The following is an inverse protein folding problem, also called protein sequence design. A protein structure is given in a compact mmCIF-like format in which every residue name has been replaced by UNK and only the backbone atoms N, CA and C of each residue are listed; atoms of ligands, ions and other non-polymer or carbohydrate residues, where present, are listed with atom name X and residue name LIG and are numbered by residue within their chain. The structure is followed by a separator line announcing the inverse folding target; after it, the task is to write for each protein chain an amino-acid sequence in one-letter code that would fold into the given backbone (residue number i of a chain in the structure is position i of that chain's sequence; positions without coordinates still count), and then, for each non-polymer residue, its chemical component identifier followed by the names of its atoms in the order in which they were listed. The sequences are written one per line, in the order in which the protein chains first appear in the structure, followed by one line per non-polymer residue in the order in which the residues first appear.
data_IF_423419986452
#
_entry.id   IF_423419986452
#
_cell.length_a   1.000
_cell.length_b   1.000
_cell.length_c   1.000
_cell.angle_alpha   90.00
_cell.angle_beta   90.00
_cell.angle_gamma   90.00
#
_symmetry.space_group_name_H-M   'P 1'
#
loop_
_entity.id
_entity.type
_entity.pdbx_description
1 polymer ?
#
# COMPACT_ATOMS: atom_id res chain seq x y z
N UNK A 1 2.82 -30.81 -7.50
CA UNK A 1 2.38 -29.55 -6.74
C UNK A 1 1.80 -28.66 -7.65
N UNK A 2 0.54 -28.33 -7.71
CA UNK A 2 0.21 -27.37 -9.64
C UNK A 2 0.30 -25.96 -7.80
N UNK A 3 0.71 -25.03 -9.11
CA UNK A 3 1.11 -23.90 -8.14
C UNK A 3 0.42 -22.79 -9.46
N UNK A 4 -0.98 -23.58 -9.28
CA UNK A 4 -2.26 -22.78 -10.61
C UNK A 4 -2.53 -21.56 -9.73
N UNK A 5 -2.56 -20.28 -10.36
CA UNK A 5 -3.65 -19.15 -10.02
C UNK A 5 -4.86 -19.46 -9.91
N UNK A 6 -5.77 -19.06 -9.35
CA UNK A 6 -7.10 -18.81 -9.48
C UNK A 6 -7.18 -17.48 -10.69
N UNK A 7 -8.63 -17.65 -11.48
CA UNK A 7 -8.83 -16.57 -12.41
C UNK A 7 -8.88 -15.13 -11.72
N UNK A 8 -9.15 -15.09 -10.28
CA UNK A 8 -9.06 -13.90 -9.52
C UNK A 8 -8.24 -13.70 -9.53
N UNK A 9 -6.70 -14.54 -9.22
CA UNK A 9 -5.28 -14.39 -8.52
C UNK A 9 -4.96 -13.60 -9.85
N UNK A 10 -5.21 -14.03 -11.05
CA UNK A 10 -4.60 -13.71 -12.45
C UNK A 10 -5.34 -12.35 -12.80
N UNK A 11 -6.69 -12.04 -12.06
CA UNK A 11 -7.26 -10.71 -12.93
C UNK A 11 -6.50 -9.68 -11.97
N UNK A 12 -5.88 -10.06 -10.48
CA UNK A 12 -5.48 -9.37 -9.69
C UNK A 12 -4.16 -8.35 -9.95
N UNK A 13 -3.21 -9.76 -10.44
CA UNK A 13 -2.16 -9.38 -11.02
C UNK A 13 -2.25 -8.53 -12.31
N UNK A 14 -2.87 -8.75 -13.53
CA UNK A 14 -3.31 -7.79 -14.51
C UNK A 14 -3.52 -6.92 -14.14
N UNK A 15 -4.50 -6.44 -12.99
CA UNK A 15 -4.69 -4.82 -12.48
C UNK A 15 -3.79 -4.59 -11.93
N UNK A 16 -2.63 -4.96 -11.17
CA UNK A 16 -2.17 -4.39 -10.55
C UNK A 16 -0.54 -4.14 -11.91
N UNK A 17 -0.07 -4.74 -12.53
CA UNK A 17 0.51 -4.92 -13.68
C UNK A 17 0.13 -3.65 -14.69
N UNK A 18 -0.65 -3.63 -14.86
CA UNK A 18 -1.68 -2.27 -15.83
C UNK A 18 -1.27 -1.21 -15.15
N UNK A 19 -1.88 -1.30 -13.78
CA UNK A 19 -1.50 0.03 -13.20
C UNK A 19 0.00 0.87 -13.18
N UNK A 20 0.67 -0.08 -13.02
CA UNK A 20 2.19 -0.36 -12.17
C UNK A 20 2.97 0.63 -13.76
N UNK A 21 1.97 -0.16 -15.25
CA UNK A 21 2.80 0.47 -16.49
C UNK A 21 1.86 1.79 -16.61
N UNK A 22 0.60 1.88 -16.37
CA UNK A 22 0.05 2.99 -17.20
C UNK A 22 0.72 4.61 -15.65
N UNK A 23 0.25 4.05 -14.68
CA UNK A 23 0.31 5.49 -13.13
C UNK A 23 1.76 5.31 -12.96
N UNK A 24 2.54 5.13 -12.39
CA UNK A 24 3.48 4.55 -11.71
C UNK A 24 4.79 4.91 -12.69
N UNK A 25 5.06 3.87 -13.63
CA UNK A 25 6.68 4.22 -14.46
C UNK A 25 6.83 4.90 -14.99
N UNK A 26 5.60 5.55 -15.89
CA UNK A 26 6.20 7.16 -16.61
C UNK A 26 6.55 7.97 -15.58
N UNK A 27 7.04 8.22 -14.16
CA UNK A 27 6.78 9.27 -13.62
C UNK A 27 8.65 8.72 -12.83
N UNK A 28 9.03 7.45 -13.03
CA UNK A 28 10.32 7.05 -12.68
C UNK A 28 11.44 8.35 -13.04
N UNK A 29 11.71 8.63 -13.91
CA UNK A 29 12.59 9.77 -14.36
C UNK A 29 12.43 11.02 -13.97
N UNK A 30 11.28 11.88 -13.56
CA UNK A 30 10.98 12.70 -12.74
C UNK A 30 11.03 12.61 -11.32
N UNK A 31 10.57 11.46 -10.93
CA UNK A 31 11.28 11.48 -9.43
C UNK A 31 12.31 11.19 -9.00
N UNK A 32 13.35 10.85 -10.18
CA UNK A 32 14.90 10.25 -10.32
C UNK A 32 15.49 11.76 -10.13
N UNK A 33 14.71 12.90 -11.29
CA UNK A 33 15.96 13.76 -11.38
C UNK A 33 15.59 14.94 -10.27
N UNK A 34 14.25 14.90 -9.96
CA UNK A 34 13.96 15.87 -8.82
C UNK A 34 13.92 15.52 -7.63
N UNK A 35 14.31 14.21 -7.14
CA UNK A 35 13.44 13.46 -5.76
C UNK A 35 12.52 13.87 -4.86
N UNK A 36 11.46 14.44 -5.81
CA UNK A 36 9.99 14.91 -5.19
C UNK A 36 9.26 14.86 -6.35
N UNK A 37 7.54 14.52 -5.83
CA UNK A 37 6.57 14.36 -6.73
C UNK A 37 5.65 15.31 -6.53
N UNK A 38 4.92 16.06 -7.46
CA UNK A 38 3.73 17.49 -7.23
C UNK A 38 2.99 16.31 -6.19
N UNK A 39 2.35 17.51 -5.78
CA UNK A 39 1.28 17.26 -4.64
C UNK A 39 0.38 16.60 -5.88
N UNK A 40 -0.23 17.67 -6.73
CA UNK A 40 -1.61 17.02 -7.47
C UNK A 40 -1.16 15.49 -8.09
N UNK A 41 -0.05 15.27 -8.53
CA UNK A 41 -0.28 14.13 -9.45
C UNK A 41 0.29 12.82 -8.56
N UNK A 42 0.55 13.05 -7.06
CA UNK A 42 0.64 12.00 -6.02
C UNK A 42 -0.60 11.90 -5.70
N UNK A 43 -1.97 12.73 -5.32
CA UNK A 43 -3.01 12.89 -5.36
C UNK A 43 -3.68 12.78 -6.46
N UNK A 44 -3.19 12.44 -7.58
CA UNK A 44 -4.23 11.19 -8.81
C UNK A 44 -3.92 10.42 -8.95
N UNK A 45 -2.50 10.16 -8.44
CA UNK A 45 -1.83 8.28 -8.44
C UNK A 45 -3.06 7.80 -7.66
N UNK A 46 -2.61 8.38 -6.32
CA UNK A 46 -3.47 7.74 -5.07
C UNK A 46 -5.16 7.65 -5.41
N UNK A 47 -5.79 8.47 -5.96
CA UNK A 47 -7.17 8.50 -6.35
C UNK A 47 -7.26 7.12 -7.23
N UNK A 48 -6.30 7.10 -8.46
CA UNK A 48 -6.59 5.89 -9.09
C UNK A 48 -6.05 4.67 -8.46
N UNK A 49 -5.39 4.55 -7.93
CA UNK A 49 -5.08 3.49 -6.78
C UNK A 49 -6.35 2.77 -6.43
N UNK A 50 -6.95 3.75 -5.43
CA UNK A 50 -8.19 3.59 -4.75
C UNK A 50 -9.44 3.28 -6.02
N UNK A 51 -9.81 4.11 -6.96
CA UNK A 51 -10.64 3.34 -8.10
C UNK A 51 -10.42 2.04 -8.30
N UNK A 52 -9.00 1.56 -8.43
CA UNK A 52 -8.61 0.03 -8.73
C UNK A 52 -8.78 -0.98 -8.06
N UNK A 53 -9.16 -0.51 -7.09
CA UNK A 53 -8.98 -1.20 -5.50
C UNK A 53 -7.57 -1.96 -4.89
N UNK A 54 -7.04 -1.15 -5.25
CA UNK A 54 -5.28 -1.97 -5.11
C UNK A 54 -4.86 -0.96 -3.57
N UNK A 55 -5.52 0.14 -3.26
CA UNK A 55 -5.09 1.08 -1.76
C UNK A 55 -5.74 0.47 -0.76
N UNK A 56 -4.88 -0.05 0.48
CA UNK A 56 -6.09 -0.36 1.13
C UNK A 56 -6.86 -1.97 1.15
N UNK A 57 -6.03 -2.66 0.00
CA UNK A 57 -6.50 -3.61 -0.30
C UNK A 57 -6.11 -5.12 0.92
N UNK A 58 -5.00 -4.54 1.75
CA UNK A 58 -5.17 -5.37 3.07
C UNK A 58 -6.05 -5.06 3.91
N UNK A 59 -6.49 -4.25 4.18
CA UNK A 59 -8.04 -3.52 5.20
C UNK A 59 -8.58 -4.66 5.29
N UNK A 60 -9.41 -4.36 6.83
CA UNK A 60 -10.21 -5.60 6.81
C UNK A 60 -11.89 -4.54 5.97
N UNK A 61 -12.55 -6.00 5.37
CA UNK A 61 -13.54 -5.52 4.33
C UNK A 61 -14.67 -5.14 5.09
N UNK A 62 -15.26 -5.03 6.36
CA UNK A 62 -16.35 -4.27 7.63
C UNK A 62 -15.76 -2.86 7.32
N UNK A 63 -14.33 -2.68 7.16
CA UNK A 63 -13.69 -1.10 7.46
C UNK A 63 -14.08 -0.61 6.20
N UNK A 64 -14.27 -1.31 4.97
CA UNK A 64 -13.82 -0.62 4.15
C UNK A 64 -12.64 -0.83 2.51
N UNK A 65 -11.45 -1.63 3.54
CA UNK A 65 -10.99 -2.42 2.71
C UNK A 65 -11.11 -3.88 2.27
N UNK A 66 -10.39 -4.07 1.45
CA UNK A 66 -9.75 -5.00 0.25
C UNK A 66 -9.98 -6.93 0.62
N UNK A 67 -9.39 -6.61 2.14
CA UNK A 67 -9.89 -8.28 2.95
C UNK A 67 -8.58 -9.17 1.94
N UNK A 68 -7.82 -8.55 1.59
CA UNK A 68 -7.03 -9.88 0.74
C UNK A 68 -6.47 -10.21 1.68
N UNK A 69 -5.92 -11.28 1.68
CA UNK A 69 -5.07 -12.32 2.64
C UNK A 69 -3.73 -12.88 2.22
N UNK A 70 -2.68 -12.53 2.75
CA UNK A 70 -1.10 -12.32 3.01
C UNK A 70 -0.45 -13.12 1.38
N UNK A 71 -1.63 -14.11 0.63
CA UNK A 71 -0.97 -14.82 -0.28
C UNK A 71 -1.38 -13.91 -1.61
N UNK A 72 -2.33 -13.17 -1.50
CA UNK A 72 -2.89 -12.50 -2.69
C UNK A 72 -2.49 -10.94 -2.75
N UNK A 73 -2.29 -10.46 -1.24
CA UNK A 73 -1.23 -9.53 -0.60
C UNK A 73 0.05 -9.83 -1.82
N UNK A 74 0.70 -10.45 -1.76
CA UNK A 74 2.49 -10.95 -1.87
C UNK A 74 2.01 -10.70 -3.37
N UNK A 75 1.08 -11.23 -4.13
CA UNK A 75 1.12 -11.20 -5.57
C UNK A 75 0.76 -9.94 -5.96
N UNK A 76 0.52 -8.78 -5.04
CA UNK A 76 0.22 -7.17 -5.86
C UNK A 76 1.67 -6.40 -5.52
N UNK A 77 1.69 -6.49 -4.09
CA UNK A 77 3.23 -6.38 -3.80
C UNK A 77 4.21 -6.40 -4.76
N UNK A 78 4.36 -7.61 -5.13
CA UNK A 78 5.50 -8.73 -6.34
C UNK A 78 5.44 -7.72 -7.52
N UNK A 79 4.29 -7.04 -7.78
CA UNK A 79 4.07 -6.38 -8.92
C UNK A 79 3.81 -4.89 -8.96
N UNK A 80 3.94 -4.01 -7.32
CA UNK A 80 4.23 -3.10 -6.95
C UNK A 80 5.44 -2.89 -7.23
N UNK A 81 5.99 -3.93 -7.01
CA UNK A 81 8.01 -3.29 -6.88
C UNK A 81 8.69 -3.55 -8.15
N UNK A 82 7.65 -3.23 -9.41
CA UNK A 82 8.25 -3.43 -10.49
C UNK A 82 8.89 -1.69 -10.66
N UNK A 83 8.23 -0.62 -9.76
CA UNK A 83 8.66 0.87 -9.53
C UNK A 83 9.06 1.41 -8.37
N UNK A 84 9.66 2.08 -8.44
CA UNK A 84 10.49 2.53 -6.99
C UNK A 84 9.70 2.46 -5.83
N UNK A 85 10.06 2.54 -4.95
CA UNK A 85 9.51 2.48 -3.53
C UNK A 85 8.71 3.84 -3.54
N UNK A 86 9.37 4.69 -3.94
CA UNK A 86 8.39 6.06 -3.46
C UNK A 86 7.23 5.80 -4.47
N UNK A 87 7.09 5.59 -5.53
CA UNK A 87 6.12 5.35 -6.34
C UNK A 87 4.94 4.13 -6.05
N UNK A 88 5.65 2.90 -5.71
CA UNK A 88 4.48 2.26 -5.07
C UNK A 88 4.04 2.66 -4.07
N UNK A 89 4.57 3.41 -3.17
CA UNK A 89 3.97 3.66 -1.69
C UNK A 89 2.54 4.36 -1.81
N UNK A 90 2.50 4.62 -2.48
CA UNK A 90 1.45 6.04 -3.60
C UNK A 90 0.31 5.42 -3.63
N UNK A 91 0.29 3.95 -4.33
CA UNK A 91 -0.18 3.40 -4.70
C UNK A 91 -0.59 1.61 -3.22
N UNK A 92 0.54 2.07 -2.31
CA UNK A 92 0.60 1.12 -1.26
C UNK A 92 -1.04 1.20 -0.43
N UNK A 93 -1.03 0.18 0.31
CA UNK A 93 -1.79 -0.42 1.93
C UNK A 93 -1.43 1.06 2.78
N UNK A 94 -2.28 0.95 3.95
CA UNK A 94 -1.72 1.35 5.41
C UNK A 94 -1.28 0.07 5.71
N UNK A 95 -0.32 1.06 6.97
CA UNK A 95 0.07 -0.24 7.79
C UNK A 95 -0.82 -1.60 8.37
N UNK A 96 -0.20 -2.47 8.21
CA UNK A 96 -1.10 -3.46 9.60
C UNK A 96 -1.56 -3.39 11.01
N UNK A 97 -0.49 -2.51 11.31
CA UNK A 97 -0.82 -1.71 12.92
C UNK A 97 -2.08 -1.35 12.78
N UNK A 98 -2.56 -1.05 11.58
CA UNK A 98 -3.44 0.09 12.49
C UNK A 98 -4.95 -1.32 12.38
N UNK A 99 -5.09 -2.35 11.66
CA UNK A 99 -5.69 -3.56 12.40
C UNK A 99 -6.12 -3.96 13.93
N UNK A 100 -4.55 -3.25 14.89
CA UNK A 100 -5.29 -3.38 16.29
C UNK A 100 -5.60 -2.13 16.60
N UNK A 101 -6.62 -0.90 15.75
CA UNK A 101 -7.42 -0.12 16.71
C UNK A 101 -8.66 -1.01 16.86
N UNK A 102 -8.88 -0.48 17.75
CA UNK A 102 -10.29 -0.74 18.98
C UNK A 102 -11.21 -0.15 18.94
N UNK A 103 -12.30 0.43 19.50
CA UNK A 103 -12.89 1.37 19.67
C UNK A 103 -13.54 2.54 18.72
N UNK A 104 -13.20 3.47 19.49
CA UNK A 104 -13.02 5.18 18.97
C UNK A 104 -11.78 5.28 17.78
N UNK A 105 -10.38 4.47 18.06
CA UNK A 105 -9.47 4.53 17.38
C UNK A 105 -9.82 4.20 15.86
N UNK A 106 -10.28 3.12 15.57
CA UNK A 106 -11.51 2.69 14.45
C UNK A 106 -11.53 3.95 13.32
N UNK A 107 -12.44 4.67 13.78
CA UNK A 107 -12.77 6.06 13.46
C UNK A 107 -11.88 6.77 13.32
N UNK A 108 -11.19 7.25 14.11
CA UNK A 108 -9.88 8.36 13.96
C UNK A 108 -8.98 7.14 13.42
N UNK A 109 -8.64 7.04 13.28
CA UNK A 109 -7.06 6.08 12.09
C UNK A 109 -7.47 5.31 11.56
N UNK A 110 -8.12 4.31 11.56
CA UNK A 110 -8.10 3.00 10.73
C UNK A 110 -9.03 3.56 9.58
N UNK A 111 -10.04 4.26 9.65
CA UNK A 111 -11.21 4.18 8.67
C UNK A 111 -10.64 5.56 7.76
N UNK A 112 -10.30 6.49 7.85
CA UNK A 112 -9.68 7.85 7.12
C UNK A 112 -8.39 6.86 6.87
N UNK A 113 -7.03 6.47 7.11
CA UNK A 113 -6.42 5.62 6.56
C UNK A 113 -6.67 4.85 5.48
N UNK A 114 -7.80 3.94 5.38
CA UNK A 114 -7.99 2.93 4.02
C UNK A 114 -9.17 4.13 3.09
N UNK A 115 -9.89 5.28 3.80
CA UNK A 115 -9.69 6.09 2.45
C UNK A 115 -8.63 7.00 2.17
N UNK A 116 -8.13 7.17 2.56
CA UNK A 116 -6.74 7.74 1.98
C UNK A 116 -6.60 8.88 2.88
N UNK A 117 -7.25 9.35 3.38
CA UNK A 117 -7.73 11.12 3.96
C UNK A 117 -6.31 11.27 5.39
N UNK A 118 -6.02 10.28 5.97
CA UNK A 118 -5.09 10.18 6.70
C UNK A 118 -3.59 9.56 6.13
N UNK A 119 -2.47 9.94 6.33
CA UNK A 119 -1.24 8.48 5.85
C UNK A 119 -0.59 8.56 7.34
N UNK A 120 -0.41 7.12 7.75
CA UNK A 120 0.46 6.38 8.60
C UNK A 120 2.04 6.40 8.19
N UNK A 121 2.73 6.39 9.36
CA UNK A 121 4.16 6.54 9.09
C UNK A 121 4.45 5.38 10.24
N UNK A 122 6.11 4.79 10.01
CA UNK A 122 6.26 4.18 11.32
C UNK A 122 7.66 4.59 11.65
N UNK A 123 7.70 4.75 13.09
CA UNK A 123 8.79 4.96 13.80
C UNK A 123 9.48 4.16 14.40
N UNK A 124 10.03 3.82 14.41
CA UNK A 124 10.86 2.10 15.11
C UNK A 124 11.89 2.32 15.71
N UNK A 125 12.49 3.49 15.13
CA UNK A 125 14.01 3.56 16.35
C UNK A 125 13.82 4.15 17.86
N UNK A 126 14.35 3.29 18.99
CA UNK A 126 14.30 3.87 20.09
C UNK A 126 15.96 4.14 20.19
N UNK A 127 16.44 4.97 21.04
CA UNK A 127 17.71 5.29 21.47
C UNK A 127 18.24 3.94 21.80
N UNK A 128 17.81 2.91 22.67
CA UNK A 128 18.64 1.53 22.72
C UNK A 128 18.08 0.77 22.10
N UNK A 129 17.25 0.82 20.73
CA UNK A 129 16.60 0.09 20.17
C UNK A 129 16.48 -0.08 18.65
N UNK A 130 17.72 -0.07 17.87
CA UNK A 130 17.59 0.00 16.38
C UNK A 130 17.30 -1.51 15.70
N UNK A 131 18.54 -2.44 15.72
CA UNK A 131 18.74 -3.71 14.71
C UNK A 131 18.13 -4.34 15.59
N UNK A 132 17.85 -4.44 16.48
CA UNK A 132 17.21 -5.20 17.69
C UNK A 132 16.04 -4.70 18.09
N UNK A 133 15.31 -5.92 17.74
CA UNK A 133 13.41 -4.84 17.70
C UNK A 133 13.51 -5.77 19.04
N UNK A 134 13.84 -6.63 19.61
CA UNK A 134 13.81 -7.28 21.04
C UNK A 134 13.93 -6.23 22.14
N UNK A 135 15.01 -5.48 22.25
CA UNK A 135 15.29 -4.68 22.73
C UNK A 135 14.02 -3.20 23.15
N UNK A 136 13.40 -3.38 22.14
CA UNK A 136 11.85 -2.39 22.42
C UNK A 136 11.55 -2.22 23.51
N UNK A 137 10.96 -1.00 24.26
CA UNK A 137 10.13 -0.97 25.56
C UNK A 137 8.55 -0.28 25.26
#
# INVERSE_FOLDING_TARGET
MEFNLSEEQNLLINTTKSFVKAELLQHEELLEKTNNLPKELYDEIKKKSIEAGLYACNMPVEHGGGGLNAFDLTLVEKHLGFASLALAEIAWRPQNILMACEGELIDQYLKPAITGERKDCIAMTEPEAGSDLRGMK
#
